data_IF_010158825754
#
_entry.id   IF_010158825754
#
_cell.length_a   1.000
_cell.length_b   1.000
_cell.length_c   1.000
_cell.angle_alpha   90.00
_cell.angle_beta   90.00
_cell.angle_gamma   90.00
#
_symmetry.space_group_name_H-M   'P 1'
#
loop_
_entity.id
_entity.type
_entity.pdbx_description
1 polymer ?
#
# COMPACT_ATOMS: atom_id res chain seq x y z
N UNK A 1 -8.11 7.77 19.00
CA UNK A 1 -9.37 7.89 18.10
C UNK A 1 -8.79 8.36 16.98
N UNK A 2 -8.55 8.03 15.49
CA UNK A 2 -8.27 8.79 14.50
C UNK A 2 -9.60 9.45 13.57
N UNK A 3 -9.39 11.16 14.58
CA UNK A 3 -9.94 12.05 13.82
C UNK A 3 -9.66 12.31 12.17
N UNK A 4 -10.17 11.95 11.15
CA UNK A 4 -9.97 12.31 9.95
C UNK A 4 -10.01 13.70 9.85
N UNK A 5 -8.61 13.76 9.52
CA UNK A 5 -8.17 15.61 9.24
C UNK A 5 -8.84 16.24 8.11
N UNK A 6 -9.99 17.82 8.78
CA UNK A 6 -10.32 17.96 7.65
C UNK A 6 -9.77 18.20 6.53
N UNK A 7 -10.49 18.56 5.34
CA UNK A 7 -10.45 18.76 3.76
C UNK A 7 -10.53 19.67 3.20
N UNK A 8 -9.74 20.72 2.52
CA UNK A 8 -10.94 21.85 1.85
C UNK A 8 -9.96 22.67 0.70
N UNK A 9 -10.22 20.89 -0.41
CA UNK A 9 -10.12 20.85 -2.10
C UNK A 9 -10.87 22.09 -2.17
N UNK A 10 -11.96 22.27 -1.95
CA UNK A 10 -13.52 22.90 -2.76
C UNK A 10 -14.02 24.31 -1.46
N UNK A 11 -13.73 25.21 -2.03
CA UNK A 11 -14.78 26.38 -1.03
C UNK A 11 -16.44 26.50 -1.53
N UNK A 12 -16.74 27.34 -0.46
CA UNK A 12 -18.64 27.15 -0.47
C UNK A 12 -18.91 28.38 -2.05
N UNK A 13 -17.40 29.49 -2.49
CA UNK A 13 -17.47 30.11 -3.37
C UNK A 13 -17.98 29.30 -4.86
N UNK A 14 -17.44 28.58 -5.16
CA UNK A 14 -16.79 27.40 -6.12
C UNK A 14 -18.11 26.74 -6.70
N UNK A 15 -18.82 26.19 -5.32
CA UNK A 15 -20.04 25.49 -5.69
C UNK A 15 -21.14 26.82 -5.77
N UNK A 16 -21.41 27.81 -4.88
CA UNK A 16 -22.72 29.14 -5.51
C UNK A 16 -22.03 29.37 -7.04
N UNK A 17 -21.04 29.88 -7.19
CA UNK A 17 -20.83 30.18 -8.70
C UNK A 17 -20.87 28.89 -9.81
N UNK A 18 -21.14 27.51 -9.65
CA UNK A 18 -21.99 26.35 -10.25
C UNK A 18 -23.05 26.56 -9.99
N UNK A 19 -23.64 26.74 -8.75
CA UNK A 19 -25.37 26.44 -8.41
C UNK A 19 -25.93 28.05 -9.58
N UNK A 20 -24.95 29.00 -9.31
CA UNK A 20 -25.38 30.27 -10.32
C UNK A 20 -26.07 30.29 -11.53
N UNK A 21 -24.64 29.20 -12.30
CA UNK A 21 -24.31 29.30 -13.40
C UNK A 21 -25.46 28.05 -13.62
N UNK A 22 -26.08 27.27 -12.90
CA UNK A 22 -27.10 26.21 -13.89
C UNK A 22 -28.38 26.66 -13.20
N UNK A 23 -28.65 27.85 -12.19
CA UNK A 23 -30.10 28.27 -12.40
C UNK A 23 -29.78 29.90 -12.36
N UNK A 24 -29.99 30.63 -13.38
CA UNK A 24 -29.79 32.18 -13.76
C UNK A 24 -31.04 32.69 -13.23
N UNK A 25 -32.24 31.92 -13.37
CA UNK A 25 -33.47 32.65 -13.21
C UNK A 25 -33.32 32.82 -11.72
N UNK A 26 -32.49 31.98 -10.71
CA UNK A 26 -33.08 31.82 -9.27
C UNK A 26 -34.11 30.95 -8.48
N UNK A 27 -35.11 30.42 -9.45
CA UNK A 27 -36.77 30.18 -8.92
C UNK A 27 -36.18 28.58 -9.08
N UNK A 28 -36.85 27.92 -8.07
CA UNK A 28 -36.60 26.23 -7.38
C UNK A 28 -37.33 25.68 -8.79
N UNK A 29 -38.39 26.08 -9.21
CA UNK A 29 -39.18 25.43 -10.63
C UNK A 29 -38.28 25.08 -11.58
N UNK A 30 -37.17 25.89 -12.09
CA UNK A 30 -36.52 26.05 -12.97
C UNK A 30 -35.64 25.24 -12.55
N UNK A 31 -35.32 24.75 -11.61
CA UNK A 31 -33.85 24.12 -11.23
C UNK A 31 -34.04 22.47 -11.18
N UNK A 32 -33.01 21.92 -12.05
CA UNK A 32 -32.99 20.63 -12.22
C UNK A 32 -31.98 19.95 -11.28
N UNK A 33 -32.28 19.32 -10.07
CA UNK A 33 -31.69 19.25 -9.09
C UNK A 33 -31.03 17.73 -9.23
N UNK A 34 -31.18 16.65 -9.77
CA UNK A 34 -30.28 15.55 -10.75
C UNK A 34 -29.23 16.18 -11.07
N UNK A 35 -29.42 17.02 -12.07
CA UNK A 35 -28.26 17.21 -13.48
C UNK A 35 -27.32 18.39 -12.37
N UNK A 36 -27.74 19.13 -11.54
CA UNK A 36 -27.11 20.27 -10.25
C UNK A 36 -26.00 18.85 -9.53
N UNK A 37 -26.80 18.29 -9.19
CA UNK A 37 -25.69 17.33 -8.19
C UNK A 37 -24.73 16.14 -9.15
N UNK A 38 -25.06 15.55 -10.02
CA UNK A 38 -24.30 15.41 -10.93
C UNK A 38 -23.48 16.01 -11.64
N UNK A 39 -23.45 16.96 -11.79
CA UNK A 39 -22.41 18.41 -11.75
C UNK A 39 -21.26 18.34 -10.74
N UNK A 40 -21.71 18.54 -9.41
CA UNK A 40 -21.11 18.72 -8.48
C UNK A 40 -20.39 17.40 -8.03
N UNK A 41 -20.91 16.39 -8.69
CA UNK A 41 -19.91 14.59 -8.31
C UNK A 41 -18.90 14.73 -9.33
N UNK A 42 -19.10 15.26 -10.46
CA UNK A 42 -18.42 15.53 -11.74
C UNK A 42 -16.93 16.30 -11.35
N UNK A 43 -17.15 16.83 -10.15
CA UNK A 43 -15.88 17.70 -9.20
C UNK A 43 -14.87 16.50 -8.97
N UNK A 44 -13.54 16.56 -9.12
CA UNK A 44 -12.83 15.26 -8.60
C UNK A 44 -11.85 14.71 -7.24
N UNK A 45 -12.36 16.40 -6.70
CA UNK A 45 -12.44 16.36 -5.25
C UNK A 45 -13.41 16.22 -4.29
N UNK A 46 -14.59 15.96 -5.05
CA UNK A 46 -15.92 15.20 -4.20
C UNK A 46 -15.88 13.73 -3.95
N UNK A 47 -15.91 13.22 -3.05
CA UNK A 47 -16.35 11.71 -2.92
C UNK A 47 -17.92 11.35 -3.19
N UNK A 48 -18.99 12.00 -2.63
CA UNK A 48 -20.50 12.33 -2.97
C UNK A 48 -20.84 13.87 -2.55
N UNK A 49 -21.78 14.10 -3.65
CA UNK A 49 -22.56 15.24 -3.35
C UNK A 49 -23.80 14.79 -3.50
N UNK A 50 -24.65 15.38 -2.28
CA UNK A 50 -26.26 15.00 -2.24
C UNK A 50 -27.25 16.75 -2.35
N UNK A 51 -28.09 16.77 -3.32
CA UNK A 51 -28.32 18.35 -3.63
C UNK A 51 -29.62 18.07 -3.33
N UNK A 52 -30.84 18.83 -2.22
CA UNK A 52 -32.00 18.56 -2.13
C UNK A 52 -33.01 19.95 -1.62
N UNK A 53 -34.27 19.91 -2.08
CA UNK A 53 -35.01 20.90 -1.46
C UNK A 53 -35.72 20.66 -0.25
N UNK A 54 -35.21 21.44 0.74
CA UNK A 54 -36.44 21.39 2.06
C UNK A 54 -37.64 21.94 1.82
N UNK A 55 -38.54 21.54 2.72
CA UNK A 55 -40.19 21.94 2.55
C UNK A 55 -40.28 23.21 2.59
N UNK A 56 -38.86 24.43 3.19
CA UNK A 56 -39.37 25.93 3.25
C UNK A 56 -38.86 26.12 1.94
N UNK A 57 -38.49 25.56 0.98
CA UNK A 57 -37.85 26.11 -0.18
C UNK A 57 -36.59 26.13 -0.33
N UNK A 58 -35.67 26.14 0.51
CA UNK A 58 -34.61 26.41 0.73
C UNK A 58 -33.86 25.11 0.10
N UNK A 59 -32.81 25.34 -1.08
CA UNK A 59 -31.90 24.11 -1.73
C UNK A 59 -30.75 23.99 -0.47
N UNK A 60 -30.38 22.75 -0.12
CA UNK A 60 -29.58 22.23 0.48
C UNK A 60 -28.58 21.41 -0.27
N UNK A 61 -27.01 21.59 -0.14
CA UNK A 61 -26.07 20.67 -0.69
C UNK A 61 -25.20 20.23 0.19
N UNK A 62 -24.95 18.43 0.37
CA UNK A 62 -23.99 18.09 1.76
C UNK A 62 -23.05 17.47 0.72
N UNK A 63 -21.80 18.00 0.26
CA UNK A 63 -21.53 17.92 -0.22
C UNK A 63 -19.82 17.21 0.54
N UNK A 64 -19.44 15.49 0.39
CA UNK A 64 -18.19 15.17 1.29
C UNK A 64 -17.29 15.31 0.05
N UNK A 65 -16.30 15.57 0.65
CA UNK A 65 -15.04 16.08 -0.33
C UNK A 65 -14.07 14.77 -0.08
N UNK A 66 -13.36 14.01 -1.27
CA UNK A 66 -12.48 13.09 -1.01
C UNK A 66 -11.37 13.49 -0.01
N UNK A 67 -11.04 12.96 0.79
CA UNK A 67 -9.68 12.55 1.52
C UNK A 67 -8.75 11.72 1.05
N UNK A 68 -6.98 12.22 1.11
CA UNK A 68 -6.25 11.45 0.19
C UNK A 68 -5.44 10.78 1.15
N UNK A 69 -5.45 9.51 1.21
CA UNK A 69 -4.39 8.91 1.71
C UNK A 69 -2.70 8.79 1.19
N UNK A 70 -2.38 9.25 -0.17
CA UNK A 70 -1.26 9.32 -0.12
C UNK A 70 -1.24 10.80 -1.65
N UNK A 71 -0.19 10.92 -1.81
CA UNK A 71 0.18 12.23 -3.28
C UNK A 71 1.27 11.40 -3.85
N UNK A 72 0.71 11.12 -5.03
CA UNK A 72 1.91 10.78 -5.88
C UNK A 72 2.17 11.59 -6.95
N UNK A 73 4.06 11.42 -6.97
CA UNK A 73 5.22 12.41 -7.85
C UNK A 73 5.45 11.07 -8.59
N UNK A 74 4.98 11.69 -10.36
CA UNK A 74 5.60 10.51 -11.30
C UNK A 74 5.92 11.18 -12.45
N UNK A 75 7.01 11.04 -12.61
CA UNK A 75 8.12 12.67 -13.84
C UNK A 75 7.46 13.86 -13.87
N UNK A 76 7.54 14.06 -12.24
CA UNK A 76 6.94 15.74 -12.36
C UNK A 76 5.47 16.01 -12.18
N UNK A 77 4.59 15.25 -12.58
CA UNK A 77 2.95 15.12 -12.26
C UNK A 77 3.21 14.94 -10.96
N UNK A 78 2.34 16.05 -9.95
CA UNK A 78 1.97 15.09 -8.98
C UNK A 78 0.06 15.11 -8.76
N UNK A 79 -0.85 14.13 -8.11
CA UNK A 79 -1.86 14.11 -8.13
C UNK A 79 -2.08 13.19 -6.16
N UNK A 80 -2.79 13.54 -6.25
CA UNK A 80 -3.61 12.73 -4.67
C UNK A 80 -4.54 11.33 -5.00
N UNK A 81 -4.06 10.53 -4.36
CA UNK A 81 -4.77 9.03 -4.70
C UNK A 81 -5.68 8.73 -2.66
N UNK A 82 -6.75 8.61 -3.18
CA UNK A 82 -7.63 8.33 -1.61
C UNK A 82 -7.65 6.48 -1.20
N UNK A 83 -8.51 6.69 -0.10
CA UNK A 83 -8.64 4.85 0.35
C UNK A 83 -9.21 3.99 -0.86
N UNK A 84 -9.87 4.44 -1.78
CA UNK A 84 -10.53 2.99 -2.99
C UNK A 84 -9.45 3.58 -4.31
N UNK A 85 -8.37 4.12 -4.45
CA UNK A 85 -7.65 4.10 -5.22
C UNK A 85 -7.93 4.82 -6.15
N UNK A 86 -8.78 6.09 -6.11
CA UNK A 86 -9.12 6.72 -6.97
C UNK A 86 -8.04 8.28 -7.23
N UNK A 87 -7.62 8.19 -8.01
CA UNK A 87 -6.47 9.50 -8.67
C UNK A 87 -7.25 10.79 -8.29
N UNK A 88 -6.75 11.94 -8.19
CA UNK A 88 -7.56 12.93 -8.54
C UNK A 88 -6.23 14.25 -8.49
N UNK A 89 -6.81 15.28 -8.82
CA UNK A 89 -5.58 16.47 -8.90
C UNK A 89 -5.26 17.32 -7.50
N UNK A 90 -4.15 17.70 -7.42
CA UNK A 90 -4.02 18.85 -6.23
C UNK A 90 -4.51 20.01 -6.51
N UNK A 91 -5.24 20.69 -5.91
CA UNK A 91 -5.52 21.56 -5.49
C UNK A 91 -4.48 22.86 -5.64
N UNK A 92 -5.10 23.76 -5.86
CA UNK A 92 -3.83 24.68 -6.39
C UNK A 92 -3.91 26.05 -4.82
N UNK A 93 -5.35 25.82 -4.40
CA UNK A 93 -5.62 26.50 -3.09
C UNK A 93 -4.86 25.59 -1.85
N UNK A 94 -5.00 24.67 -1.90
CA UNK A 94 -5.21 23.77 -0.20
C UNK A 94 -4.05 22.13 -0.62
N UNK A 95 -2.94 22.08 0.10
CA UNK A 95 -2.37 20.65 0.59
C UNK A 95 -2.95 20.16 1.53
N UNK A 96 -3.07 18.74 1.32
CA UNK A 96 -3.29 18.05 2.15
C UNK A 96 -2.03 16.94 2.79
N UNK A 97 -2.01 17.41 4.60
CA UNK A 97 -0.53 16.60 4.90
C UNK A 97 -1.07 15.13 4.64
N UNK A 98 -0.14 14.11 3.73
CA UNK A 98 -0.49 13.19 3.76
C UNK A 98 0.95 12.54 2.75
N UNK A 99 1.45 10.87 3.17
CA UNK A 99 2.71 10.47 2.72
C UNK A 99 2.73 10.72 1.34
N UNK A 100 4.12 11.15 0.41
CA UNK A 100 4.39 11.49 -0.52
C UNK A 100 5.02 10.01 -1.07
N UNK A 101 4.62 9.61 -2.06
CA UNK A 101 5.07 8.33 -3.11
C UNK A 101 5.66 9.10 -4.32
N UNK A 102 6.36 8.39 -4.71
CA UNK A 102 7.85 8.46 -5.67
C UNK A 102 7.70 7.64 -6.60
N UNK A 103 7.77 7.46 -7.81
CA UNK A 103 7.90 6.87 -8.95
C UNK A 103 7.03 5.62 -9.53
N UNK A 104 7.29 4.64 -10.15
CA UNK A 104 5.84 4.20 -11.45
C UNK A 104 5.21 3.62 -10.32
N UNK A 105 4.11 3.76 -10.43
CA UNK A 105 3.06 3.01 -9.35
C UNK A 105 2.18 3.20 -10.47
N UNK A 106 1.16 1.40 -10.45
CA UNK A 106 0.29 1.18 -11.57
C UNK A 106 -1.26 1.55 -10.56
N UNK A 107 -1.90 1.67 -11.52
CA UNK A 107 -3.17 1.64 -10.90
C UNK A 107 -3.81 0.50 -9.88
N UNK A 108 -3.59 -0.65 -10.38
CA UNK A 108 -3.80 -1.89 -9.85
C UNK A 108 -3.00 -1.89 -8.21
N UNK A 109 -2.13 -1.26 -8.33
CA UNK A 109 -1.39 -1.50 -7.01
C UNK A 109 -1.83 -0.13 -5.78
N UNK A 110 -2.74 0.81 -6.17
CA UNK A 110 -2.76 1.81 -5.30
C UNK A 110 -3.80 1.47 -4.11
N UNK A 111 -4.75 0.94 -4.34
CA UNK A 111 -5.54 0.22 -3.23
C UNK A 111 -4.71 -0.53 -2.13
N UNK A 112 -3.90 -1.66 -2.79
CA UNK A 112 -2.33 -2.07 -1.72
C UNK A 112 -1.55 -1.31 -0.96
N UNK A 113 -1.27 0.12 -2.00
CA UNK A 113 -0.39 0.85 -1.59
C UNK A 113 -0.97 2.10 -0.45
N UNK A 114 -2.53 2.12 -0.59
CA UNK A 114 -2.95 2.82 -0.07
C UNK A 114 -3.54 2.05 1.93
N UNK A 115 -3.74 0.48 1.60
CA UNK A 115 -3.13 -0.40 2.57
C UNK A 115 -1.57 0.23 3.63
N UNK A 116 -1.00 -0.24 3.02
CA UNK A 116 0.79 0.21 3.56
C UNK A 116 0.82 1.63 3.88
N UNK A 117 0.26 2.44 3.74
CA UNK A 117 0.59 4.03 4.33
C UNK A 117 -1.09 4.14 5.21
N UNK A 118 -2.21 3.30 5.34
CA UNK A 118 -2.80 3.29 6.86
C UNK A 118 -2.37 2.80 7.48
N UNK A 119 -1.47 1.37 7.76
CA UNK A 119 -0.71 1.00 8.58
C UNK A 119 0.16 1.47 9.07
N UNK A 120 1.08 2.16 8.32
CA UNK A 120 2.32 3.25 8.43
C UNK A 120 1.36 3.94 9.38
N UNK A 121 0.43 5.16 9.47
CA UNK A 121 -0.37 6.30 9.97
C UNK A 121 -1.03 5.65 11.17
N UNK A 122 -1.48 4.16 11.52
CA UNK A 122 -2.13 4.25 12.98
C UNK A 122 -0.97 3.67 13.65
N UNK A 123 -0.03 3.21 13.50
CA UNK A 123 1.12 3.12 14.40
C UNK A 123 1.95 4.35 14.52
N UNK A 124 2.06 4.76 16.16
CA UNK A 124 2.46 6.23 16.34
C UNK A 124 4.21 6.18 15.88
N UNK A 125 5.11 4.94 16.06
CA UNK A 125 6.22 4.65 15.90
C UNK A 125 6.34 5.03 14.44
N UNK A 126 5.96 4.28 13.56
CA UNK A 126 6.25 4.24 11.78
C UNK A 126 5.91 5.91 10.99
N UNK A 127 4.61 6.40 11.97
CA UNK A 127 4.01 7.55 10.81
C UNK A 127 4.94 8.63 11.53
N UNK A 128 6.06 8.09 12.70
CA UNK A 128 6.94 9.56 12.64
C UNK A 128 8.51 8.76 11.94
N UNK A 129 8.61 8.15 11.83
CA UNK A 129 9.78 7.07 11.26
C UNK A 129 9.68 7.37 10.07
N UNK A 130 8.92 7.23 9.07
CA UNK A 130 9.05 7.09 7.55
C UNK A 130 8.38 8.26 7.28
N UNK A 131 8.86 9.34 6.28
CA UNK A 131 8.80 10.39 5.79
C UNK A 131 7.96 10.71 4.10
N UNK A 132 8.29 9.26 3.55
CA UNK A 132 7.90 9.02 1.96
C UNK A 132 8.05 7.51 1.92
N UNK A 133 7.49 7.03 0.62
CA UNK A 133 7.96 6.22 -0.03
C UNK A 133 8.46 5.73 -1.36
N UNK A 134 9.65 5.66 -1.95
CA UNK A 134 9.72 5.60 -3.56
C UNK A 134 9.53 3.81 -4.23
N UNK A 135 9.35 3.99 -5.30
CA UNK A 135 9.04 2.30 -5.81
C UNK A 135 10.04 2.83 -7.16
N UNK A 136 10.85 1.76 -6.74
CA UNK A 136 12.17 1.09 -8.06
C UNK A 136 12.32 -0.18 -8.90
N UNK A 137 12.04 0.15 -9.92
CA UNK A 137 11.60 -1.20 -10.35
C UNK A 137 10.34 -1.55 -9.89
N UNK A 138 10.23 -2.55 -9.20
CA UNK A 138 9.07 -3.52 -8.82
C UNK A 138 9.22 -3.85 -7.25
N UNK A 139 10.17 -3.27 -6.65
CA UNK A 139 10.28 -3.05 -5.23
C UNK A 139 10.15 -1.47 -4.60
N UNK A 140 9.16 -1.55 -3.45
CA UNK A 140 9.05 -0.79 -2.52
C UNK A 140 9.67 -0.14 -1.89
N UNK A 141 10.30 0.94 -1.29
CA UNK A 141 11.22 1.34 -0.46
C UNK A 141 10.86 2.34 0.40
N UNK A 142 10.41 2.54 1.76
CA UNK A 142 10.34 3.46 2.89
C UNK A 142 11.26 4.16 3.15
N UNK A 143 11.22 5.69 3.01
CA UNK A 143 12.14 6.76 2.95
C UNK A 143 12.00 6.99 4.68
N UNK A 144 13.31 6.94 5.32
CA UNK A 144 13.41 6.89 6.80
C UNK A 144 13.60 8.95 6.79
N UNK A 145 13.29 9.42 8.31
CA UNK A 145 13.18 10.48 8.90
C UNK A 145 15.03 11.29 8.79
N UNK A 146 15.88 10.44 9.03
CA UNK A 146 16.66 10.45 9.28
C UNK A 146 17.52 10.42 7.97
N UNK A 147 17.15 9.83 6.96
CA UNK A 147 17.67 9.54 5.49
C UNK A 147 19.12 8.62 5.37
N UNK A 148 19.38 7.93 6.15
CA UNK A 148 20.90 7.12 6.64
C UNK A 148 21.00 6.30 6.08
N UNK A 149 19.00 5.12 5.75
CA UNK A 149 19.86 4.17 4.84
C UNK A 149 18.07 4.11 4.26
N UNK A 150 18.10 3.55 3.02
CA UNK A 150 16.46 2.79 2.91
C UNK A 150 15.97 1.42 3.51
N UNK A 151 14.92 1.48 3.69
CA UNK A 151 14.14 0.26 3.91
C UNK A 151 13.47 0.09 2.82
N UNK A 152 13.91 -1.29 2.58
CA UNK A 152 13.42 -2.26 1.36
C UNK A 152 12.13 -3.20 1.42
N UNK A 153 11.09 -2.72 1.38
CA UNK A 153 9.75 -3.76 1.21
C UNK A 153 9.70 -4.78 0.40
N UNK A 154 9.87 -4.68 -0.73
CA UNK A 154 9.62 -5.32 -1.89
C UNK A 154 8.25 -5.43 -2.62
N UNK A 155 7.78 -6.49 -2.73
CA UNK A 155 6.24 -6.16 -3.53
C UNK A 155 5.14 -5.55 -1.97
N UNK A 156 3.81 -5.43 -2.34
CA UNK A 156 2.71 -5.11 -1.39
C UNK A 156 2.44 -5.87 -0.59
N UNK A 157 2.62 -7.60 -0.41
CA UNK A 157 1.77 -8.50 -0.03
C UNK A 157 2.73 -8.34 1.79
N UNK A 158 1.57 -8.62 2.36
CA UNK A 158 1.92 -9.27 3.77
C UNK A 158 2.90 -7.72 5.05
N UNK A 159 2.14 -7.04 4.30
CA UNK A 159 2.53 -5.63 4.66
C UNK A 159 2.58 -5.87 6.21
N UNK A 160 1.51 -6.04 7.19
CA UNK A 160 1.48 -5.64 8.48
C UNK A 160 2.85 -6.57 9.42
N UNK A 161 3.28 -7.46 8.39
CA UNK A 161 4.59 -8.58 9.30
C UNK A 161 5.59 -7.55 8.76
N UNK A 162 5.88 -7.05 7.49
CA UNK A 162 6.72 -6.88 6.75
C UNK A 162 7.44 -5.09 7.91
N UNK A 163 6.40 -4.26 7.98
CA UNK A 163 6.39 -2.98 9.48
C UNK A 163 6.58 -3.55 10.23
N UNK A 164 6.12 -4.46 11.08
CA UNK A 164 6.31 -5.51 12.26
C UNK A 164 7.54 -5.68 12.26
N UNK A 165 7.96 -6.48 11.10
CA UNK A 165 9.28 -7.27 11.71
C UNK A 165 10.52 -6.03 11.21
N UNK A 166 10.00 -4.86 10.76
CA UNK A 166 10.86 -3.57 10.72
C UNK A 166 10.75 -3.15 12.09
N UNK A 167 9.88 -2.66 12.75
CA UNK A 167 9.79 -2.09 14.28
C UNK A 167 10.49 -2.89 15.01
N UNK A 168 10.17 -4.10 14.85
CA UNK A 168 10.84 -4.66 15.62
C UNK A 168 12.62 -5.32 15.63
N UNK A 169 12.98 -4.68 14.72
CA UNK A 169 14.63 -4.67 14.15
C UNK A 169 15.01 -3.54 14.90
N UNK A 170 14.06 -2.31 14.57
CA UNK A 170 14.93 -1.11 15.21
C UNK A 170 14.85 -1.19 17.14
N UNK A 171 13.59 -1.44 17.64
CA UNK A 171 13.87 -1.76 18.98
C UNK A 171 14.78 -2.85 19.83
N UNK A 172 15.48 -3.90 18.96
CA UNK A 172 15.63 -4.70 19.09
C UNK A 172 17.71 -5.04 18.94
N UNK A 173 17.87 -4.00 17.82
CA UNK A 173 19.22 -4.31 17.31
C UNK A 173 19.54 -2.37 16.91
N UNK A 174 18.71 -2.03 16.27
CA UNK A 174 19.20 -0.40 16.31
C UNK A 174 19.33 0.28 16.92
N UNK A 175 18.29 0.45 18.01
CA UNK A 175 18.88 0.97 18.86
C UNK A 175 20.66 0.70 20.17
N UNK A 176 21.11 -0.63 19.41
CA UNK A 176 22.24 -0.83 20.13
C UNK A 176 23.26 -1.01 19.11
N UNK A 177 23.18 0.00 18.29
CA UNK A 177 23.88 -0.17 16.92
C UNK A 177 23.94 1.52 16.17
N UNK A 178 25.15 1.80 15.60
CA UNK A 178 25.42 3.04 14.86
C UNK A 178 24.40 2.53 13.62
N UNK A 179 23.12 3.54 12.95
CA UNK A 179 22.57 3.44 11.90
C UNK A 179 23.19 3.48 10.56
N UNK A 180 24.47 4.10 10.35
CA UNK A 180 25.04 4.70 9.52
C UNK A 180 26.26 3.00 9.19
N UNK A 181 25.99 2.34 10.33
CA UNK A 181 26.81 1.30 9.55
C UNK A 181 26.15 0.14 8.61
N UNK A 182 24.64 0.91 8.48
CA UNK A 182 23.64 -0.01 7.11
C UNK A 182 23.71 1.56 6.15
N UNK A 183 23.22 0.74 4.61
CA UNK A 183 22.96 1.77 3.91
C UNK A 183 21.64 0.97 3.31
N UNK A 184 21.40 -0.23 3.30
CA UNK A 184 19.61 -0.65 3.25
C UNK A 184 19.31 -1.93 4.41
N UNK A 185 18.03 -1.71 4.59
CA UNK A 185 17.75 -3.08 5.62
C UNK A 185 16.79 -3.70 4.70
N UNK A 186 16.38 -4.76 3.86
CA UNK A 186 15.59 -5.49 3.42
C UNK A 186 14.71 -6.16 4.08
N UNK A 187 12.92 -6.09 4.61
CA UNK A 187 12.55 -6.88 4.89
C UNK A 187 11.26 -7.39 4.14
N UNK A 188 11.59 -7.53 2.63
CA UNK A 188 10.97 -8.17 1.68
C UNK A 188 10.97 -9.15 1.52
N UNK A 189 11.92 -10.53 2.50
CA UNK A 189 12.22 -11.73 2.32
C UNK A 189 11.37 -11.91 3.81
N UNK A 190 10.14 -13.40 3.48
CA UNK A 190 9.65 -14.15 4.87
C UNK A 190 10.94 -14.08 5.91
N UNK A 191 10.17 -14.04 7.03
CA UNK A 191 10.91 -14.56 8.20
C UNK A 191 12.34 -13.63 8.09
N UNK A 192 12.63 -13.21 7.37
CA UNK A 192 14.22 -12.90 7.51
C UNK A 192 14.63 -11.28 7.06
N UNK A 193 15.47 -10.32 7.87
CA UNK A 193 16.14 -9.13 7.66
C UNK A 193 16.97 -8.81 7.26
N UNK A 194 17.14 -8.62 5.69
CA UNK A 194 18.26 -8.70 5.15
C UNK A 194 19.05 -7.26 5.10
N UNK A 195 20.35 -6.83 6.02
CA UNK A 195 21.40 -5.64 5.87
C UNK A 195 22.50 -5.57 4.63
N UNK A 196 22.50 -4.28 4.27
CA UNK A 196 23.15 -3.89 3.20
C UNK A 196 24.21 -3.19 3.86
N UNK A 197 25.21 -3.80 4.36
CA UNK A 197 26.57 -2.16 4.78
C UNK A 197 26.69 -1.70 4.03
N UNK A 198 26.98 -0.13 4.88
CA UNK A 198 27.10 0.64 4.26
C UNK A 198 29.12 0.39 4.32
N UNK A 199 29.75 1.04 2.77
CA UNK A 199 31.12 0.58 2.64
C UNK A 199 31.98 2.08 2.76
N UNK A 200 31.55 2.53 3.29
CA UNK A 200 31.99 4.09 4.14
C UNK A 200 32.06 4.09 5.49
N UNK A 201 31.72 3.30 6.02
CA UNK A 201 31.84 3.03 8.08
C UNK A 201 32.28 2.18 8.26
N UNK A 202 33.50 2.64 8.82
CA UNK A 202 34.92 2.35 9.30
C UNK A 202 35.38 1.04 9.52
N UNK A 203 34.14 0.52 10.46
CA UNK A 203 34.15 -1.04 11.09
C UNK A 203 33.96 -2.05 9.73
N UNK A 204 32.86 -1.74 8.81
CA UNK A 204 32.50 -2.49 7.78
C UNK A 204 33.75 -2.72 7.23
N UNK A 205 34.58 -2.30 6.46
CA UNK A 205 36.35 -2.64 5.82
C UNK A 205 36.57 -3.69 5.91
N UNK A 206 36.53 -4.40 7.37
CA UNK A 206 37.06 -5.76 7.61
C UNK A 206 36.51 -7.19 7.26
N UNK A 207 35.00 -6.81 7.46
CA UNK A 207 33.42 -7.38 7.11
C UNK A 207 33.85 -8.00 5.45
N UNK A 208 33.97 -6.70 5.08
CA UNK A 208 33.91 -6.60 3.77
C UNK A 208 34.87 -7.42 2.37
N UNK A 209 35.72 -7.05 3.29
CA UNK A 209 37.17 -7.35 2.74
C UNK A 209 37.13 -9.02 2.64
N UNK A 210 36.62 -9.93 3.69
CA UNK A 210 36.29 -10.98 3.87
C UNK A 210 35.23 -11.49 2.66
N UNK A 211 34.00 -10.88 3.09
CA UNK A 211 32.89 -11.43 2.12
C UNK A 211 33.66 -11.61 0.42
N UNK A 212 34.20 -10.55 -0.25
CA UNK A 212 34.70 -10.62 -1.25
C UNK A 212 35.61 -11.50 -1.71
N UNK A 213 36.91 -12.49 -0.81
CA UNK A 213 37.51 -13.56 -1.06
C UNK A 213 36.70 -14.33 -1.02
N UNK A 214 35.65 -14.78 -0.55
CA UNK A 214 35.05 -15.59 -0.71
C UNK A 214 34.13 -16.02 -1.78
N UNK A 215 33.61 -14.72 -2.27
CA UNK A 215 32.64 -14.65 -3.40
C UNK A 215 33.40 -14.69 -4.62
N UNK A 216 35.10 -14.21 -4.87
CA UNK A 216 36.32 -14.88 -5.46
C UNK A 216 36.66 -16.19 -5.82
N UNK A 217 36.32 -16.85 -4.56
CA UNK A 217 36.97 -18.63 -4.46
C UNK A 217 35.43 -19.21 -5.39
N UNK A 218 34.47 -18.62 -5.45
CA UNK A 218 33.15 -19.56 -6.16
C UNK A 218 33.71 -19.65 -7.51
N UNK A 219 33.84 -20.96 -8.05
CA UNK A 219 34.00 -21.41 -9.67
C UNK A 219 32.86 -20.61 -10.66
N UNK A 220 33.52 -20.28 -11.48
CA UNK A 220 32.57 -19.26 -12.43
C UNK A 220 32.43 -20.89 -13.66
N UNK A 221 31.18 -21.32 -13.69
CA UNK A 221 30.42 -22.28 -14.23
C UNK A 221 30.26 -21.61 -15.79
N UNK A 222 31.25 -21.84 -16.98
CA UNK A 222 31.32 -21.05 -18.20
C UNK A 222 29.60 -21.57 -18.91
N UNK A 223 28.66 -20.54 -19.10
CA UNK A 223 27.43 -21.84 -19.97
C UNK A 223 28.04 -21.69 -21.32
N UNK A 224 28.34 -22.76 -22.26
CA UNK A 224 28.46 -22.81 -23.67
C UNK A 224 27.14 -23.05 -24.22
N UNK A 225 27.07 -21.94 -24.96
CA UNK A 225 25.83 -22.56 -25.86
C UNK A 225 25.93 -23.26 -27.21
N UNK A 226 24.75 -24.44 -26.95
CA UNK A 226 24.65 -25.60 -27.96
C UNK A 226 23.21 -25.89 -28.42
N UNK A 227 22.36 -26.38 -29.48
CA UNK A 227 21.33 -26.78 -29.81
C UNK A 227 21.22 -27.78 -30.84
N UNK A 228 20.08 -28.47 -30.51
CA UNK A 228 19.53 -29.54 -31.43
C UNK A 228 20.43 -30.95 -31.50
N UNK A 229 20.11 -32.15 -31.18
CA UNK A 229 18.95 -32.29 -32.15
C UNK A 229 18.30 -33.84 -31.29
N UNK A 230 16.83 -34.27 -31.76
CA UNK A 230 16.34 -35.57 -31.33
C UNK A 230 16.05 -37.22 -31.78
N UNK A 231 16.07 -37.77 -30.89
CA UNK A 231 15.71 -39.00 -31.34
C UNK A 231 15.27 -40.07 -29.68
N UNK A 232 14.35 -40.74 -30.11
CA UNK A 232 13.60 -42.01 -29.12
C UNK A 232 13.17 -43.16 -29.95
N UNK A 233 12.45 -43.92 -28.79
CA UNK A 233 12.96 -45.10 -28.18
C UNK A 233 12.89 -46.46 -28.31
N UNK A 234 13.67 -47.11 -27.17
CA UNK A 234 13.54 -48.34 -26.75
C UNK A 234 13.34 -48.53 -25.12
N UNK A 235 12.52 -49.12 -24.45
CA UNK A 235 11.75 -50.55 -24.41
C UNK A 235 13.25 -51.63 -23.94
N UNK A 236 12.69 -52.33 -22.57
CA UNK A 236 12.02 -52.70 -22.08
C UNK A 236 12.32 -53.52 -20.49
N UNK A 237 11.84 -53.80 -19.58
CA UNK A 237 12.11 -54.87 -18.42
C UNK A 237 11.95 -54.31 -17.24
N UNK A 238 10.77 -54.38 -16.35
CA UNK A 238 10.77 -54.79 -15.16
C UNK A 238 9.78 -56.13 -14.67
N UNK A 239 9.61 -57.09 -13.76
CA UNK A 239 9.34 -56.75 -11.98
C UNK A 239 9.67 -57.21 -11.00
N UNK A 240 9.81 -56.83 -9.99
CA UNK A 240 8.91 -57.23 -9.19
C UNK A 240 9.90 -56.30 -7.61
N UNK A 241 9.01 -55.68 -6.66
CA UNK A 241 7.69 -56.61 -5.51
C UNK A 241 8.48 -57.07 -4.83
N UNK A 242 8.20 -57.12 -3.70
CA UNK A 242 7.03 -56.17 -2.89
C UNK A 242 7.53 -55.28 -2.08
N UNK A 243 7.52 -54.76 -0.60
CA UNK A 243 6.08 -55.28 0.28
C UNK A 243 5.94 -53.30 0.83
N UNK A 244 4.95 -53.30 1.50
CA UNK A 244 4.48 -51.91 2.29
C UNK A 244 3.26 -52.29 2.80
N UNK A 245 3.36 -52.30 4.52
CA UNK A 245 2.41 -52.73 5.39
C UNK A 245 1.23 -51.26 5.34
N UNK A 246 0.05 -51.81 5.10
CA UNK A 246 -0.69 -50.55 5.62
C UNK A 246 -1.85 -51.53 6.80
N UNK A 247 -2.79 -51.01 7.68
CA UNK A 247 -3.93 -49.84 7.63
C UNK A 247 -5.17 -50.02 9.50
N UNK A 248 -5.29 -49.23 9.62
CA UNK A 248 -7.17 -49.05 9.68
C UNK A 248 -7.69 -48.39 10.61
N UNK A 249 -8.52 -48.00 10.03
CA UNK A 249 -9.82 -47.07 10.95
C UNK A 249 -10.57 -47.17 11.82
N UNK A 250 -11.03 -46.47 12.33
CA UNK A 250 -12.80 -45.94 13.01
C UNK A 250 -13.28 -45.04 13.44
N UNK A 251 -14.70 -44.83 13.35
CA UNK A 251 -15.28 -44.32 13.93
C UNK A 251 -16.75 -44.69 14.05
N UNK A 252 -18.00 -44.30 14.55
CA UNK A 252 -18.36 -43.20 14.91
C UNK A 252 -18.99 -42.67 16.01
N UNK A 253 -20.31 -41.72 16.57
CA UNK A 253 -21.37 -40.88 15.97
C UNK A 253 -22.08 -39.99 17.09
N UNK A 254 -21.70 -39.05 16.11
CA UNK A 254 -22.62 -37.78 16.43
C UNK A 254 -23.86 -37.72 17.62
N UNK A 255 -24.28 -36.69 17.90
CA UNK A 255 -25.34 -35.82 17.87
C UNK A 255 -25.02 -34.30 18.60
N UNK A 256 -26.66 -33.45 18.01
CA UNK A 256 -27.13 -32.29 18.68
C UNK A 256 -26.81 -31.74 20.02
N UNK A 257 -27.46 -30.47 20.08
CA UNK A 257 -28.26 -29.36 19.71
C UNK A 257 -28.31 -28.09 19.66
N UNK A 258 -29.06 -27.49 19.22
CA UNK A 258 -29.45 -26.28 20.00
C UNK A 258 -28.33 -24.28 20.12
N UNK A 259 -29.22 -23.72 20.08
CA UNK A 259 -29.62 -22.17 20.09
C UNK A 259 -30.32 -21.48 20.79
N UNK A 260 -29.82 -20.31 21.31
CA UNK A 260 -30.72 -19.13 20.77
C UNK A 260 -30.03 -17.67 20.82
N UNK A 261 -31.18 -16.79 20.48
CA UNK A 261 -30.17 -15.30 20.14
C UNK A 261 -30.33 -14.12 21.46
N UNK A 262 -29.58 -13.16 21.86
CA UNK A 262 -29.84 -12.09 21.90
C UNK A 262 -30.01 -11.18 20.71
N UNK A 263 -30.78 -10.19 21.72
CA UNK A 263 -30.90 -8.69 20.50
C UNK A 263 -30.18 -7.52 21.71
N UNK A 264 -29.82 -6.38 20.79
CA UNK A 264 -29.27 -5.43 21.50
C UNK A 264 -30.02 -4.46 20.46
N UNK A 265 -31.45 -3.15 20.95
CA UNK A 265 -31.29 -2.01 19.53
C UNK A 265 -30.89 -0.90 20.87
N UNK A 266 -30.32 -0.06 20.03
CA UNK A 266 -29.98 1.52 20.69
C UNK A 266 -30.70 1.96 19.86
N UNK A 267 -30.88 3.46 20.66
CA UNK A 267 -31.99 4.46 20.18
C UNK A 267 -31.65 5.72 19.02
#
# INVERSE_FOLDING_TARGET
>A
MNEKTPVYFIDEKDIREIVNKENPSRKVGDLNIPELEKKINALPAVDSANVYLNLNGKLNLDIKQRVPVFRLNYKGKDFYVDEKGIEFPISKTYSHPCMLVTGDVKKDEYEKLAELVDKIDKDDFSKKYFIGISKYKDSYNLLTSEGIYRVEIGDLDNIELKVKGFKTFVEKYLVFQDPQKYKMISVKYQNQIVTTLNPYFKENDSILKASHKDLVKAPVAIVKKASSTSLKPKENTKPKAVVKPKEKKKTPEKKTAAKPKAKIKIE
#
